data_IF_369434100120
#
_entry.id   IF_369434100120
#
_cell.length_a   1.000
_cell.length_b   1.000
_cell.length_c   1.000
_cell.angle_alpha   90.00
_cell.angle_beta   90.00
_cell.angle_gamma   90.00
#
_symmetry.space_group_name_H-M   'P 1'
#
loop_
_entity.id
_entity.type
_entity.pdbx_description
1 polymer ?
#
# COMPACT_ATOMS: atom_id res chain seq x y z
N UNK A 1 -26.02 -30.24 -40.13
CA UNK A 1 -24.97 -29.46 -39.88
C UNK A 1 -24.87 -28.47 -38.70
N UNK A 2 -24.03 -29.05 -37.99
CA UNK A 2 -23.05 -28.10 -36.34
C UNK A 2 -22.70 -26.71 -36.58
N UNK A 3 -23.59 -25.97 -35.77
CA UNK A 3 -23.45 -24.17 -36.21
C UNK A 3 -22.13 -24.53 -35.50
N UNK A 4 -21.01 -23.36 -35.93
CA UNK A 4 -19.86 -23.29 -36.01
C UNK A 4 -19.44 -22.54 -34.49
N UNK A 5 -19.24 -22.94 -33.40
CA UNK A 5 -18.87 -22.45 -32.16
C UNK A 5 -17.28 -21.69 -32.39
N UNK A 6 -17.78 -19.96 -32.39
CA UNK A 6 -16.24 -19.60 -32.14
C UNK A 6 -15.49 -19.44 -30.70
N UNK A 7 -15.32 -20.48 -30.50
CA UNK A 7 -13.80 -20.75 -28.98
C UNK A 7 -13.15 -20.70 -29.60
N UNK A 8 -12.60 -19.44 -30.23
CA UNK A 8 -11.10 -18.77 -30.33
C UNK A 8 -10.19 -18.69 -29.42
N UNK A 9 -9.36 -18.72 -29.17
CA UNK A 9 -8.44 -18.57 -28.17
C UNK A 9 -8.43 -17.24 -27.60
N UNK A 10 -9.24 -16.70 -27.83
CA UNK A 10 -9.26 -15.08 -27.34
C UNK A 10 -8.64 -14.62 -26.01
N UNK A 11 -8.42 -13.61 -25.49
CA UNK A 11 -7.21 -12.70 -24.99
C UNK A 11 -8.27 -13.12 -23.48
N UNK A 12 -7.49 -13.95 -22.59
CA UNK A 12 -8.01 -14.67 -21.60
C UNK A 12 -8.78 -13.24 -20.51
N UNK A 13 -9.71 -13.67 -19.73
CA UNK A 13 -10.07 -11.90 -18.90
C UNK A 13 -9.32 -11.80 -18.37
N UNK A 14 -8.88 -10.41 -17.78
CA UNK A 14 -8.07 -10.11 -17.12
C UNK A 14 -8.71 -10.44 -15.56
N UNK A 15 -7.70 -11.00 -14.87
CA UNK A 15 -8.01 -11.06 -13.60
C UNK A 15 -7.41 -10.32 -12.90
N UNK A 16 -8.13 -9.44 -12.14
CA UNK A 16 -7.27 -8.85 -10.98
C UNK A 16 -7.37 -9.34 -9.67
N UNK A 17 -5.52 -10.07 -9.67
CA UNK A 17 -5.80 -10.63 -8.34
C UNK A 17 -5.56 -9.62 -7.27
N UNK A 18 -6.18 -9.43 -6.69
CA UNK A 18 -5.85 -8.95 -4.91
C UNK A 18 -4.80 -9.22 -4.57
N UNK A 19 -3.17 -8.45 -4.53
CA UNK A 19 -2.31 -9.06 -3.72
C UNK A 19 -2.58 -8.74 -2.56
N UNK A 20 -2.26 -9.05 -1.54
CA UNK A 20 -2.36 -8.74 -0.44
C UNK A 20 -0.88 -7.92 0.06
N UNK A 21 -0.76 -6.64 -0.28
CA UNK A 21 -0.01 -5.98 -0.51
C UNK A 21 0.45 -5.79 1.14
N UNK A 22 1.42 -5.96 1.54
CA UNK A 22 2.22 -6.24 3.04
C UNK A 22 1.75 -4.88 3.58
N UNK A 23 0.62 -4.92 4.23
CA UNK A 23 0.14 -3.45 4.89
C UNK A 23 0.38 -3.92 6.54
N UNK A 24 1.41 -5.24 6.57
CA UNK A 24 1.77 -4.71 7.97
C UNK A 24 2.45 -3.74 8.45
N UNK A 25 3.11 -3.16 8.29
CA UNK A 25 4.38 -1.60 8.20
C UNK A 25 3.27 -0.81 8.98
N UNK A 26 2.40 -0.44 7.46
CA UNK A 26 1.46 0.33 7.85
C UNK A 26 0.55 0.58 8.98
N UNK A 27 0.23 -1.40 9.30
CA UNK A 27 -1.11 -1.25 10.46
C UNK A 27 0.03 -0.89 11.36
N UNK A 28 1.21 -1.49 12.08
CA UNK A 28 2.28 -0.83 12.73
C UNK A 28 2.24 0.45 12.90
N UNK A 29 2.37 1.22 12.43
CA UNK A 29 2.76 2.59 11.97
C UNK A 29 1.18 3.21 12.89
N UNK A 30 0.46 2.44 12.09
CA UNK A 30 -1.11 3.38 12.72
C UNK A 30 -1.25 2.80 14.40
N UNK A 31 -0.86 1.61 14.56
CA UNK A 31 -0.89 1.23 15.73
C UNK A 31 0.10 2.25 17.14
N UNK A 32 1.25 2.58 16.58
CA UNK A 32 2.17 3.21 17.16
C UNK A 32 1.25 4.84 17.18
N UNK A 33 0.98 5.43 16.21
CA UNK A 33 0.35 6.41 16.13
C UNK A 33 -1.31 6.93 16.99
N UNK A 34 -2.12 5.44 17.13
CA UNK A 34 -2.84 5.47 17.76
C UNK A 34 -3.06 5.50 19.30
N UNK A 35 -1.35 5.16 19.53
CA UNK A 35 -0.90 5.16 20.83
C UNK A 35 -0.27 6.15 21.38
N UNK A 36 -0.77 7.51 20.48
CA UNK A 36 -0.30 8.62 21.01
C UNK A 36 1.04 9.59 20.67
N UNK A 37 1.42 8.66 19.64
CA UNK A 37 2.92 8.71 19.40
C UNK A 37 2.98 10.36 18.63
N UNK A 38 4.18 10.64 18.45
CA UNK A 38 4.02 11.82 17.13
C UNK A 38 4.47 11.16 16.06
N UNK A 39 4.08 11.55 14.88
CA UNK A 39 4.56 11.80 13.21
C UNK A 39 6.16 11.91 13.05
N UNK A 40 7.12 12.58 13.96
CA UNK A 40 7.91 13.00 13.86
C UNK A 40 9.13 11.65 14.20
N UNK A 41 8.25 11.36 15.49
CA UNK A 41 8.80 9.71 16.25
C UNK A 41 8.31 8.48 15.46
N UNK A 42 7.31 8.28 14.66
CA UNK A 42 6.79 7.28 14.09
C UNK A 42 8.07 7.43 13.19
N UNK A 43 7.95 8.34 11.93
CA UNK A 43 9.11 8.28 10.73
C UNK A 43 10.84 8.37 11.42
N UNK A 44 11.14 8.37 12.64
CA UNK A 44 12.79 8.12 13.32
C UNK A 44 12.54 6.42 13.29
N UNK A 45 11.82 5.83 14.24
CA UNK A 45 11.44 4.35 14.41
C UNK A 45 11.17 3.67 13.09
N UNK A 46 10.10 3.79 12.12
CA UNK A 46 9.99 2.88 11.05
C UNK A 46 10.50 3.36 10.05
N UNK A 47 11.24 4.70 9.77
CA UNK A 47 12.74 4.56 8.57
C UNK A 47 13.90 5.03 9.49
N UNK A 48 14.36 4.28 9.84
CA UNK A 48 16.08 4.86 10.25
C UNK A 48 16.76 4.94 8.93
N UNK A 49 17.62 5.77 9.11
CA UNK A 49 18.38 6.73 7.97
C UNK A 49 17.51 6.91 6.36
N UNK A 50 16.20 8.02 6.67
CA UNK A 50 15.79 8.53 5.58
C UNK A 50 16.49 10.17 5.74
N UNK A 51 16.69 10.26 4.04
CA UNK A 51 17.12 11.67 4.34
C UNK A 51 16.12 12.47 4.41
N UNK A 52 16.34 14.04 4.61
CA UNK A 52 15.35 14.99 5.03
C UNK A 52 14.43 15.27 4.28
N UNK A 53 14.62 15.20 3.10
CA UNK A 53 13.82 15.25 1.69
C UNK A 53 13.03 13.88 1.46
N UNK A 54 12.93 12.72 2.28
CA UNK A 54 12.59 12.17 2.15
C UNK A 54 11.60 11.89 3.65
N UNK A 55 11.58 12.21 4.49
CA UNK A 55 10.94 12.39 5.52
C UNK A 55 9.84 13.16 5.35
N UNK A 56 9.93 14.35 4.97
CA UNK A 56 8.86 15.37 4.86
C UNK A 56 7.46 14.84 3.72
N UNK A 57 8.40 13.85 2.78
CA UNK A 57 7.37 13.05 2.35
C UNK A 57 6.82 12.12 2.69
N UNK A 58 7.33 11.70 3.59
CA UNK A 58 6.75 10.31 4.47
C UNK A 58 5.91 10.99 5.15
N UNK A 59 6.25 11.93 6.00
CA UNK A 59 5.12 12.89 6.80
C UNK A 59 3.56 13.02 6.18
N UNK A 60 4.15 14.16 4.92
CA UNK A 60 2.91 13.79 3.94
C UNK A 60 2.05 12.56 3.61
N UNK A 61 2.66 11.55 3.82
CA UNK A 61 2.06 10.32 3.45
C UNK A 61 1.31 9.66 4.77
N UNK A 62 1.82 9.52 6.00
CA UNK A 62 1.62 9.49 6.95
C UNK A 62 0.40 9.91 7.30
N UNK A 63 0.59 11.59 7.29
CA UNK A 63 -0.69 12.74 7.47
C UNK A 63 -2.25 12.32 6.53
N UNK A 64 -1.64 12.07 5.22
CA UNK A 64 -3.11 11.48 4.19
C UNK A 64 -4.01 10.10 4.64
N UNK A 65 -2.73 9.08 6.03
CA UNK A 65 -3.15 7.76 6.16
C UNK A 65 -4.09 8.37 7.92
N UNK A 66 -4.21 9.76 8.32
CA UNK A 66 -5.21 10.01 10.08
C UNK A 66 -6.51 10.27 9.18
N UNK A 67 -6.86 9.51 8.33
CA UNK A 67 -8.31 9.85 7.93
C UNK A 67 -9.39 9.35 8.99
#
# INVERSE_FOLDING_TARGET
MGRACTKGTGRKPKRYTRVAVDYTHKLELLKYLAGGHDVGDAIAHFYPGCPGSAKTRKQKQISKWKK
#
